data_IF_911479923926
#
_entry.id   IF_911479923926
#
_cell.length_a   1.000
_cell.length_b   1.000
_cell.length_c   1.000
_cell.angle_alpha   90.00
_cell.angle_beta   90.00
_cell.angle_gamma   90.00
#
_symmetry.space_group_name_H-M   'P 1'
#
loop_
_entity.id
_entity.type
_entity.pdbx_description
1 polymer ?
#
# COMPACT_ATOMS: atom_id res chain seq x y z
N UNK A 1 17.06 47.09 28.80
CA UNK A 1 17.33 46.66 27.22
C UNK A 1 15.87 45.92 26.71
N UNK A 2 14.96 46.77 27.44
CA UNK A 2 13.66 46.18 26.95
C UNK A 2 12.63 47.74 26.64
N UNK A 3 12.65 48.57 26.64
CA UNK A 3 11.80 49.50 26.76
C UNK A 3 12.08 50.82 25.88
N UNK A 4 12.42 50.67 24.57
CA UNK A 4 12.80 51.83 23.67
C UNK A 4 11.71 51.64 22.09
N UNK A 5 11.18 50.65 22.17
CA UNK A 5 10.29 50.51 20.91
C UNK A 5 9.30 50.34 21.14
N UNK A 6 7.97 51.17 21.71
CA UNK A 6 6.55 51.24 21.76
C UNK A 6 5.95 51.55 19.98
N UNK A 7 5.03 50.99 20.22
CA UNK A 7 3.82 50.86 18.91
C UNK A 7 4.02 51.49 18.03
N UNK A 8 3.68 52.87 18.23
CA UNK A 8 4.01 54.36 18.04
C UNK A 8 5.67 54.66 17.19
N UNK A 9 6.80 53.60 17.34
CA UNK A 9 7.97 53.89 16.43
C UNK A 9 7.75 53.95 14.72
N UNK A 10 6.79 53.20 13.88
CA UNK A 10 6.58 53.53 12.80
C UNK A 10 5.57 54.08 12.48
N UNK A 11 4.69 54.77 13.11
CA UNK A 11 3.95 55.49 12.91
C UNK A 11 4.22 56.81 11.87
N UNK A 12 2.77 57.34 10.95
CA UNK A 12 3.44 58.16 9.38
C UNK A 12 4.27 59.54 10.00
N UNK A 13 3.52 60.01 11.23
CA UNK A 13 4.64 61.22 11.42
C UNK A 13 6.17 60.67 11.68
N UNK A 14 6.33 59.57 12.40
CA UNK A 14 8.30 59.74 12.43
C UNK A 14 8.38 59.12 11.21
N UNK A 15 7.74 58.28 10.10
CA UNK A 15 8.49 58.30 8.68
C UNK A 15 8.82 59.48 8.09
N UNK A 16 7.61 60.17 8.27
CA UNK A 16 7.64 61.82 7.33
C UNK A 16 8.91 62.66 8.35
N UNK A 17 9.59 62.52 9.49
CA UNK A 17 10.61 62.80 10.31
C UNK A 17 11.64 62.51 9.81
N UNK A 18 11.83 60.88 9.23
CA UNK A 18 12.65 60.28 8.81
C UNK A 18 13.00 61.00 7.04
N UNK A 19 12.14 61.21 6.30
CA UNK A 19 11.93 61.56 5.28
C UNK A 19 12.51 62.75 5.37
N UNK A 20 11.86 64.31 6.36
CA UNK A 20 12.64 65.53 6.42
C UNK A 20 14.43 65.14 6.94
N UNK A 21 14.74 64.27 7.28
CA UNK A 21 16.21 63.99 7.81
C UNK A 21 16.94 63.69 6.87
N UNK A 22 16.31 62.50 6.14
CA UNK A 22 17.68 62.07 5.47
C UNK A 22 17.45 61.98 3.95
N UNK A 23 16.21 62.78 3.53
CA UNK A 23 15.50 62.67 2.12
C UNK A 23 15.32 61.87 1.21
N UNK A 24 16.51 61.70 0.38
CA UNK A 24 16.78 60.80 -0.60
C UNK A 24 17.72 59.41 -0.22
N UNK A 25 18.42 59.70 0.57
CA UNK A 25 19.31 58.82 1.14
C UNK A 25 18.79 57.50 1.64
N UNK A 26 17.38 57.52 1.96
CA UNK A 26 16.49 56.38 2.40
C UNK A 26 15.51 55.67 1.75
N UNK A 27 15.15 54.95 1.27
CA UNK A 27 14.08 53.81 0.68
C UNK A 27 12.93 53.51 2.23
N UNK A 28 11.98 53.75 1.46
CA UNK A 28 10.42 53.36 2.28
C UNK A 28 9.92 52.17 1.63
N UNK A 29 9.68 51.49 1.73
CA UNK A 29 9.11 49.77 0.79
C UNK A 29 7.66 49.49 1.86
N UNK A 30 6.76 49.34 1.09
CA UNK A 30 5.30 48.57 2.29
C UNK A 30 5.82 46.64 2.39
N UNK A 31 4.99 46.41 2.72
CA UNK A 31 4.53 44.93 2.99
C UNK A 31 3.64 44.98 3.59
N UNK A 32 2.83 44.27 2.72
CA UNK A 32 1.11 44.20 3.21
C UNK A 32 0.05 45.56 3.04
N UNK A 33 0.91 45.96 2.07
CA UNK A 33 0.14 47.75 1.76
C UNK A 33 0.58 48.46 3.69
N UNK A 34 1.41 48.15 4.04
CA UNK A 34 1.94 48.99 5.05
C UNK A 34 3.30 49.39 4.56
N UNK A 35 3.67 50.54 4.90
CA UNK A 35 5.06 50.98 5.12
C UNK A 35 5.81 50.87 6.21
N UNK A 36 6.20 49.87 6.05
CA UNK A 36 6.56 49.18 7.27
C UNK A 36 8.41 48.77 7.67
N UNK A 37 8.88 49.20 6.10
CA UNK A 37 10.88 49.13 6.38
C UNK A 37 11.20 50.08 5.28
N UNK A 38 12.15 51.03 6.59
CA UNK A 38 13.02 51.37 6.02
C UNK A 38 14.70 51.60 5.93
N UNK A 39 15.07 51.62 4.93
CA UNK A 39 16.91 51.09 4.82
C UNK A 39 17.22 52.51 4.01
N UNK A 40 18.64 52.67 4.36
CA UNK A 40 19.35 53.34 3.78
C UNK A 40 19.80 53.09 1.87
N UNK A 41 19.49 53.89 1.17
CA UNK A 41 19.48 53.54 -0.88
C UNK A 41 21.06 53.04 -0.90
N UNK A 42 21.88 53.20 -0.04
CA UNK A 42 23.39 52.76 -0.25
C UNK A 42 23.18 50.88 -0.21
N UNK A 43 22.62 50.91 0.79
CA UNK A 43 22.33 49.56 2.05
C UNK A 43 21.23 48.45 0.81
N UNK A 44 20.14 49.57 0.73
CA UNK A 44 19.23 48.81 -0.49
C UNK A 44 20.04 48.66 -2.11
N UNK A 45 20.35 49.38 -2.28
CA UNK A 45 21.69 49.19 -3.76
C UNK A 45 22.85 47.96 -3.65
N UNK A 46 23.15 48.15 -2.26
CA UNK A 46 24.22 47.01 -1.91
C UNK A 46 23.77 45.66 -1.66
N UNK A 47 22.62 45.82 -1.18
CA UNK A 47 21.42 44.27 -1.35
C UNK A 47 21.13 44.00 -2.15
N UNK A 48 20.52 45.22 -3.37
CA UNK A 48 20.20 44.64 -4.42
C UNK A 48 21.19 44.00 -4.96
N UNK A 49 22.22 44.99 -5.23
CA UNK A 49 23.89 44.62 -5.93
C UNK A 49 24.30 43.43 -5.45
N UNK A 50 24.51 43.17 -4.37
CA UNK A 50 24.59 41.85 -4.12
C UNK A 50 23.22 40.72 -4.37
N UNK A 51 22.50 41.03 -4.44
CA UNK A 51 21.30 40.16 -5.48
C UNK A 51 21.61 39.79 -6.70
N UNK A 52 21.70 40.52 -7.41
CA UNK A 52 22.03 40.80 -9.14
C UNK A 52 23.84 40.39 -9.50
N UNK A 53 24.79 40.69 -8.17
CA UNK A 53 25.59 40.22 -8.25
C UNK A 53 26.06 38.96 -7.80
N UNK A 54 24.92 38.44 -7.34
CA UNK A 54 24.71 36.58 -7.64
C UNK A 54 25.33 36.37 -9.11
N UNK A 55 26.31 35.92 -9.33
CA UNK A 55 26.35 35.55 -10.41
C UNK A 55 25.35 35.06 -11.33
N UNK A 56 24.55 35.79 -12.30
CA UNK A 56 24.11 35.15 -13.70
C UNK A 56 24.48 33.59 -14.20
N UNK A 57 25.72 33.60 -13.44
CA UNK A 57 26.21 32.19 -14.02
C UNK A 57 26.32 31.32 -12.71
N UNK A 58 25.36 31.21 -11.97
CA UNK A 58 25.00 30.15 -11.20
C UNK A 58 24.83 28.81 -12.57
N UNK A 59 25.51 27.97 -12.31
CA UNK A 59 25.63 26.58 -13.10
C UNK A 59 24.11 26.37 -12.89
N UNK A 60 23.13 26.62 -13.93
CA UNK A 60 22.09 26.05 -13.95
C UNK A 60 21.70 24.76 -13.94
N UNK A 61 22.83 23.75 -13.88
CA UNK A 61 22.65 22.51 -13.26
C UNK A 61 23.08 22.21 -11.76
N UNK A 62 23.55 23.30 -11.28
CA UNK A 62 23.80 23.11 -9.69
C UNK A 62 22.15 23.49 -9.21
N UNK A 63 21.78 24.64 -10.46
CA UNK A 63 20.54 25.10 -9.79
C UNK A 63 18.99 24.13 -9.71
N UNK A 64 19.29 23.24 -10.95
CA UNK A 64 18.40 21.99 -11.32
C UNK A 64 18.44 20.74 -10.10
N UNK A 65 20.07 21.00 -10.16
CA UNK A 65 20.31 19.36 -8.47
C UNK A 65 19.53 20.03 -7.54
N UNK A 66 19.72 21.29 -7.24
CA UNK A 66 19.23 21.89 -5.95
C UNK A 66 17.57 21.67 -5.58
N UNK A 67 16.69 21.84 -6.82
CA UNK A 67 15.72 21.64 -6.98
C UNK A 67 15.36 20.45 -6.62
N UNK A 68 15.54 19.69 -7.51
CA UNK A 68 15.52 17.96 -7.71
C UNK A 68 15.64 17.71 -5.64
N UNK A 69 17.07 17.76 -5.78
CA UNK A 69 17.37 17.31 -4.11
C UNK A 69 16.53 17.59 -2.99
N UNK A 70 16.18 19.30 -3.23
CA UNK A 70 14.49 20.08 -2.03
C UNK A 70 13.02 19.06 -2.68
N UNK A 71 13.01 19.16 -3.79
CA UNK A 71 11.25 17.73 -4.11
C UNK A 71 11.77 16.68 -3.65
N UNK A 72 12.76 15.64 -3.80
CA UNK A 72 12.81 14.28 -2.85
C UNK A 72 13.18 14.33 -1.73
N UNK A 73 13.55 15.28 -1.02
CA UNK A 73 13.43 15.63 0.53
C UNK A 73 12.11 15.74 1.09
N UNK A 74 11.12 16.73 0.12
CA UNK A 74 9.80 16.97 0.12
C UNK A 74 9.21 15.36 0.32
N UNK A 75 9.32 14.89 -1.00
CA UNK A 75 8.90 13.52 -1.45
C UNK A 75 8.96 12.39 -0.25
N UNK A 76 9.67 12.42 0.05
CA UNK A 76 10.47 11.67 1.46
C UNK A 76 10.39 11.23 2.77
N UNK A 77 10.09 13.28 3.05
CA UNK A 77 9.20 13.27 4.29
C UNK A 77 8.10 12.70 4.44
N UNK A 78 6.74 13.57 2.95
CA UNK A 78 5.20 12.79 3.16
C UNK A 78 5.62 11.29 2.89
N UNK A 79 6.32 10.83 2.56
CA UNK A 79 6.20 8.98 2.49
C UNK A 79 6.76 8.57 3.95
N UNK A 80 7.48 9.55 4.52
CA UNK A 80 7.88 8.76 6.06
C UNK A 80 6.47 9.31 7.14
N UNK A 81 5.73 10.31 6.91
CA UNK A 81 5.05 10.96 7.41
C UNK A 81 3.89 10.23 7.67
N UNK A 82 2.90 9.26 6.27
CA UNK A 82 2.46 8.56 6.28
C UNK A 82 2.20 7.56 7.43
N UNK A 83 0.86 7.14 7.60
CA UNK A 83 0.48 6.02 8.46
C UNK A 83 0.77 4.98 7.72
N UNK A 84 1.13 4.03 8.78
CA UNK A 84 1.38 2.51 8.48
C UNK A 84 0.94 1.61 9.43
N UNK A 85 0.20 0.79 8.94
CA UNK A 85 -0.41 -0.44 9.64
C UNK A 85 0.09 -1.95 9.39
N UNK A 86 0.76 -2.65 9.39
CA UNK A 86 1.17 -4.44 9.00
C UNK A 86 0.01 -4.97 9.69
N UNK A 87 -1.11 -4.52 10.32
CA UNK A 87 -2.15 -5.85 11.39
C UNK A 87 -2.83 -6.85 10.09
N UNK A 88 -3.35 -5.63 8.88
CA UNK A 88 -3.93 -6.71 8.16
C UNK A 88 -3.01 -6.27 6.42
N UNK A 89 -3.54 -6.97 5.66
CA UNK A 89 -3.36 -6.89 4.52
C UNK A 89 -4.20 -6.45 3.59
N UNK A 90 -4.29 -5.87 2.52
CA UNK A 90 -5.22 -5.26 1.94
C UNK A 90 -6.08 -6.08 1.18
N UNK A 91 -7.65 -5.44 1.14
CA UNK A 91 -8.75 -6.16 0.76
C UNK A 91 -8.06 -7.04 -0.91
N UNK A 92 -9.19 -7.98 -1.48
CA UNK A 92 -9.27 -8.18 -2.93
C UNK A 92 -10.11 -6.64 -3.54
N UNK A 93 -10.98 -6.02 -3.15
CA UNK A 93 -11.29 -4.53 -3.61
C UNK A 93 -10.07 -3.69 -3.43
N UNK A 94 -9.36 -3.65 -3.08
CA UNK A 94 -7.95 -2.48 -2.42
C UNK A 94 -7.20 -2.89 -3.62
N UNK A 95 -6.81 -3.77 -3.78
CA UNK A 95 -6.05 -4.57 -4.99
C UNK A 95 -6.20 -4.27 -6.45
N UNK A 96 -7.60 -4.35 -6.67
CA UNK A 96 -8.87 -4.18 -7.99
C UNK A 96 -8.79 -2.61 -7.94
N UNK A 97 -8.71 -2.08 -7.33
CA UNK A 97 -9.09 -0.82 -7.54
C UNK A 97 -8.11 0.21 -8.00
N UNK A 98 -8.47 0.87 -8.91
CA UNK A 98 -7.23 1.92 -9.27
C UNK A 98 -7.47 3.39 -8.32
N UNK A 99 -8.24 3.24 -7.86
CA UNK A 99 -8.88 4.43 -6.98
C UNK A 99 -8.24 3.93 -5.14
N UNK A 100 -8.25 3.16 -4.79
CA UNK A 100 -7.27 2.45 -3.59
C UNK A 100 -5.77 2.41 -3.90
N UNK A 101 -5.57 1.69 -4.87
CA UNK A 101 -3.90 1.90 -5.12
C UNK A 101 -3.31 3.40 -5.65
N UNK A 102 -4.03 3.97 -5.90
CA UNK A 102 -3.78 5.53 -6.55
C UNK A 102 -3.40 6.92 -4.94
N UNK A 103 -4.49 6.42 -4.23
CA UNK A 103 -4.64 6.90 -2.93
C UNK A 103 -3.67 6.51 -1.75
N UNK A 104 -2.97 5.15 -2.12
CA UNK A 104 -2.07 4.62 -1.04
C UNK A 104 -0.85 5.38 -0.96
N UNK A 105 -0.67 6.09 -2.28
CA UNK A 105 0.81 6.61 -2.85
C UNK A 105 0.90 8.48 -1.57
N UNK A 106 1.30 8.89 -1.50
CA UNK A 106 1.37 10.36 -0.67
C UNK A 106 1.24 11.31 -2.28
N UNK A 107 0.27 12.56 -1.98
CA UNK A 107 -0.28 13.55 -3.04
C UNK A 107 1.53 13.84 -4.19
N UNK A 108 2.40 14.22 -3.25
CA UNK A 108 3.52 14.89 -3.47
C UNK A 108 4.35 13.95 -4.64
N UNK A 109 4.43 12.48 -4.50
CA UNK A 109 4.90 11.57 -5.08
C UNK A 109 3.96 11.06 -6.13
N UNK A 110 2.68 11.48 -6.11
CA UNK A 110 1.84 11.02 -6.83
C UNK A 110 2.51 12.28 -8.42
N UNK A 111 2.09 13.31 -8.21
CA UNK A 111 1.88 14.67 -8.32
C UNK A 111 3.29 14.41 -9.34
N UNK A 112 4.67 14.07 -8.55
CA UNK A 112 5.97 14.18 -9.50
C UNK A 112 5.86 13.00 -10.09
N UNK A 113 5.16 11.81 -10.54
CA UNK A 113 4.77 10.67 -11.11
C UNK A 113 4.19 11.16 -12.66
N UNK A 114 2.88 12.31 -12.50
CA UNK A 114 2.21 12.28 -13.46
C UNK A 114 2.98 13.56 -14.25
N UNK A 115 3.72 14.05 -13.72
CA UNK A 115 5.25 15.03 -14.11
C UNK A 115 5.83 14.21 -15.20
N UNK A 116 6.20 13.32 -14.65
CA UNK A 116 7.45 12.13 -15.50
C UNK A 116 6.36 11.47 -16.30
N UNK A 117 5.48 10.70 -16.31
CA UNK A 117 4.84 9.82 -17.29
C UNK A 117 4.36 10.73 -18.37
N UNK A 118 4.32 10.35 -19.77
CA UNK A 118 4.07 11.03 -21.10
C UNK A 118 2.59 10.45 -21.30
N UNK A 119 2.46 8.80 -20.58
CA UNK A 119 0.98 8.27 -21.09
C UNK A 119 -0.22 9.11 -20.91
N UNK A 120 -1.80 8.43 -21.29
CA UNK A 120 -2.57 8.67 -20.51
C UNK A 120 -3.45 7.55 -20.00
N UNK A 121 -4.05 7.59 -18.68
CA UNK A 121 -4.51 6.27 -17.94
C UNK A 121 -3.25 5.72 -17.62
N UNK A 122 -2.24 6.24 -16.80
CA UNK A 122 -1.28 5.77 -16.24
C UNK A 122 -1.39 5.55 -14.75
N UNK A 123 -2.30 5.58 -13.97
CA UNK A 123 -2.33 5.62 -12.62
C UNK A 123 -2.40 4.11 -12.19
N UNK A 124 -2.59 3.47 -12.73
CA UNK A 124 -1.73 1.75 -12.20
C UNK A 124 -0.55 1.85 -12.26
N UNK A 125 0.25 2.50 -13.40
CA UNK A 125 1.82 2.11 -13.49
C UNK A 125 2.11 3.01 -12.57
N UNK A 126 1.50 3.90 -12.32
CA UNK A 126 2.12 5.05 -11.09
C UNK A 126 1.86 4.78 -9.56
N UNK A 127 0.68 3.96 -9.65
CA UNK A 127 0.64 3.09 -8.07
C UNK A 127 1.54 1.99 -8.22
N UNK A 128 1.75 1.20 -8.91
CA UNK A 128 2.96 0.30 -9.13
C UNK A 128 4.21 1.07 -8.26
N UNK A 129 4.78 1.97 -9.45
CA UNK A 129 6.18 2.87 -9.10
C UNK A 129 5.91 3.58 -7.54
N UNK A 130 4.96 3.85 -7.70
CA UNK A 130 5.41 5.20 -6.35
C UNK A 130 5.12 3.77 -5.22
N UNK A 131 4.45 2.47 -4.98
CA UNK A 131 4.51 1.81 -4.27
C UNK A 131 6.06 1.24 -3.96
N UNK A 132 6.43 0.99 -4.93
CA UNK A 132 8.32 0.56 -4.97
C UNK A 132 8.63 1.44 -4.47
N UNK A 133 8.61 2.71 -5.18
CA UNK A 133 9.45 3.66 -4.38
C UNK A 133 9.13 4.06 -3.00
N UNK A 134 8.06 3.83 -2.15
CA UNK A 134 7.53 4.07 -0.57
C UNK A 134 8.14 2.92 0.08
N UNK A 135 8.30 1.54 -0.69
CA UNK A 135 8.90 0.20 0.07
C UNK A 135 10.92 1.14 0.19
N UNK A 136 10.92 1.19 -0.61
CA UNK A 136 12.57 1.46 -0.42
C UNK A 136 12.73 2.64 0.07
N UNK A 137 11.75 3.93 0.36
CA UNK A 137 12.08 4.99 1.17
C UNK A 137 11.97 4.55 2.75
N UNK A 138 11.19 3.81 2.82
CA UNK A 138 10.61 3.09 4.32
C UNK A 138 10.03 1.35 4.05
N UNK A 139 11.77 0.80 3.94
CA UNK A 139 11.98 -0.39 3.92
C UNK A 139 11.40 -1.48 5.50
N UNK A 140 10.73 -2.63 5.24
CA UNK A 140 10.59 -2.97 6.46
C UNK A 140 9.13 -2.54 7.18
N UNK A 141 8.43 -0.81 6.72
CA UNK A 141 7.62 -0.72 7.49
C UNK A 141 6.09 -1.05 7.01
N UNK A 142 6.09 -0.94 6.08
CA UNK A 142 5.19 -1.16 4.89
C UNK A 142 4.80 -2.45 4.31
N UNK A 143 3.34 -2.92 3.79
CA UNK A 143 3.01 -4.00 3.58
C UNK A 143 2.32 -3.25 1.48
N UNK A 144 2.97 -3.08 0.45
CA UNK A 144 2.20 -2.45 -0.60
C UNK A 144 1.46 -3.40 -1.18
N UNK A 145 0.27 -2.92 -0.70
CA UNK A 145 -1.30 -3.99 -1.37
C UNK A 145 -0.62 -4.61 -3.18
N UNK A 146 -0.01 -3.82 -4.04
CA UNK A 146 0.10 -4.24 -5.93
C UNK A 146 1.72 -5.44 -5.18
N UNK A 147 2.59 -5.15 -4.48
CA UNK A 147 3.87 -5.67 -4.14
C UNK A 147 3.14 -7.28 -3.96
N UNK A 148 2.52 -7.08 -2.78
CA UNK A 148 2.44 -8.36 -1.55
C UNK A 148 1.07 -8.67 -3.13
N UNK A 149 0.19 -8.39 -3.64
CA UNK A 149 -0.81 -8.74 -4.63
C UNK A 149 -0.11 -9.91 -5.64
N UNK A 150 1.30 -9.15 -6.60
CA UNK A 150 1.72 -9.25 -7.20
C UNK A 150 2.64 -11.32 -6.86
N UNK A 151 3.30 -11.34 -5.84
CA UNK A 151 3.47 -12.15 -5.26
C UNK A 151 2.61 -13.21 -5.01
N UNK A 152 1.76 -12.93 -4.35
CA UNK A 152 0.45 -14.03 -4.58
C UNK A 152 0.43 -14.37 -5.64
N UNK A 153 0.03 -13.53 -6.89
CA UNK A 153 -0.09 -14.26 -8.14
C UNK A 153 1.08 -14.78 -8.64
N UNK A 154 1.91 -14.50 -8.70
CA UNK A 154 3.21 -15.53 -9.16
C UNK A 154 3.17 -16.57 -8.16
N UNK A 155 3.23 -16.49 -7.12
CA UNK A 155 3.07 -17.90 -6.37
C UNK A 155 1.95 -18.81 -7.07
N UNK A 156 0.90 -18.42 -7.25
CA UNK A 156 -0.34 -19.30 -7.69
C UNK A 156 -0.37 -19.92 -8.72
N UNK A 157 0.17 -19.04 -10.08
CA UNK A 157 0.13 -19.46 -11.49
C UNK A 157 1.65 -20.53 -11.37
N UNK A 158 2.98 -20.11 -10.77
CA UNK A 158 4.22 -20.60 -11.09
C UNK A 158 4.74 -21.82 -9.65
N UNK A 159 3.94 -21.29 -8.70
CA UNK A 159 4.46 -22.42 -7.68
C UNK A 159 6.23 -22.03 -7.15
N UNK A 160 6.51 -20.90 -7.60
CA UNK A 160 8.55 -20.27 -8.06
C UNK A 160 8.72 -19.72 -6.96
N UNK A 161 9.49 -20.49 -6.08
CA UNK A 161 9.94 -19.38 -4.71
C UNK A 161 11.23 -18.25 -5.89
N UNK A 162 11.94 -19.10 -6.42
CA UNK A 162 12.88 -18.06 -7.42
C UNK A 162 12.01 -17.22 -7.92
N UNK A 163 11.38 -17.65 -8.59
CA UNK A 163 10.91 -16.15 -9.37
C UNK A 163 10.37 -15.02 -8.73
N UNK A 164 9.57 -15.78 -6.98
CA UNK A 164 9.23 -14.57 -6.25
C UNK A 164 10.66 -13.57 -5.80
N UNK A 165 11.50 -14.34 -5.38
CA UNK A 165 12.68 -13.90 -4.81
C UNK A 165 13.46 -13.02 -5.83
N UNK A 166 13.24 -13.41 -7.40
CA UNK A 166 13.81 -12.42 -8.07
C UNK A 166 13.29 -11.01 -8.27
N UNK A 167 11.85 -10.93 -8.23
CA UNK A 167 11.24 -9.85 -7.96
C UNK A 167 11.21 -8.97 -6.97
N UNK A 168 10.85 -9.77 -6.00
CA UNK A 168 11.32 -9.32 -4.79
C UNK A 168 12.41 -8.32 -4.84
N UNK A 169 14.02 -8.91 -5.00
CA UNK A 169 15.06 -8.11 -5.37
C UNK A 169 15.23 -7.22 -5.82
N UNK A 170 14.37 -6.79 -7.24
CA UNK A 170 14.43 -5.70 -7.70
C UNK A 170 13.35 -4.74 -6.93
N UNK A 171 12.63 -5.05 -6.18
CA UNK A 171 11.22 -4.25 -5.35
C UNK A 171 10.28 -4.37 -6.01
N UNK A 172 9.79 -5.47 -6.65
CA UNK A 172 8.62 -5.54 -7.61
C UNK A 172 7.61 -5.85 -7.00
N UNK A 173 7.74 -6.98 -5.81
CA UNK A 173 7.09 -7.71 -5.23
C UNK A 173 7.57 -7.87 -3.71
N UNK A 174 6.46 -8.31 -3.37
CA UNK A 174 6.80 -8.54 -1.37
C UNK A 174 7.62 -10.01 -1.44
N UNK A 175 8.30 -10.64 -0.45
CA UNK A 175 9.05 -11.42 -0.36
C UNK A 175 8.13 -13.17 -0.78
N UNK A 176 8.93 -14.27 -0.66
CA UNK A 176 8.55 -15.33 -0.69
C UNK A 176 7.70 -15.75 0.29
N UNK A 177 8.46 -15.56 1.89
CA UNK A 177 7.88 -15.39 3.30
C UNK A 177 6.81 -15.25 3.36
N UNK A 178 6.70 -13.71 3.29
CA UNK A 178 5.58 -12.61 3.05
C UNK A 178 4.32 -13.06 2.43
N UNK A 179 4.46 -13.93 1.46
CA UNK A 179 3.49 -14.36 0.24
C UNK A 179 3.37 -15.65 1.18
N UNK A 180 3.88 -16.48 1.59
CA UNK A 180 3.05 -17.62 2.69
C UNK A 180 2.74 -17.08 4.14
N UNK A 181 3.38 -16.12 4.27
CA UNK A 181 2.70 -15.53 5.46
C UNK A 181 1.12 -15.07 5.01
N UNK A 182 0.90 -14.46 4.16
CA UNK A 182 -0.27 -13.99 3.79
C UNK A 182 -1.36 -15.44 3.53
N UNK A 183 -1.19 -16.31 2.62
CA UNK A 183 -1.71 -17.55 2.55
C UNK A 183 -2.53 -18.44 3.85
N UNK A 184 -1.32 -18.06 4.61
CA UNK A 184 -1.31 -19.21 5.99
C UNK A 184 -2.47 -18.29 6.80
N UNK A 185 -2.27 -16.51 6.76
CA UNK A 185 -3.14 -16.08 7.12
C UNK A 185 -4.91 -15.87 6.96
N UNK A 186 -4.85 -16.14 5.52
CA UNK A 186 -5.91 -16.11 4.46
C UNK A 186 -6.89 -17.63 4.84
N UNK A 187 -6.01 -18.25 4.97
CA UNK A 187 -6.49 -20.07 4.85
C UNK A 187 -7.09 -19.89 6.97
N UNK A 188 -6.27 -19.31 7.73
CA UNK A 188 -6.61 -18.99 9.32
C UNK A 188 -8.00 -18.50 9.12
N UNK A 189 -8.15 -17.34 8.68
CA UNK A 189 -8.61 -16.20 8.62
C UNK A 189 -10.20 -16.71 8.38
N UNK A 190 -10.06 -17.51 6.65
CA UNK A 190 -11.38 -18.16 6.53
C UNK A 190 -12.26 -18.86 7.31
N UNK A 191 -11.10 -19.78 7.58
CA UNK A 191 -11.53 -21.52 8.76
C UNK A 191 -12.30 -22.43 7.76
N UNK A 192 -13.37 -22.91 8.59
CA UNK A 192 -14.27 -24.00 7.70
C UNK A 192 -15.61 -23.37 7.79
N UNK A 193 -16.00 -22.38 8.71
CA UNK A 193 -17.40 -22.11 9.07
C UNK A 193 -17.73 -21.07 7.33
N UNK A 194 -19.02 -21.26 7.08
CA UNK A 194 -19.89 -20.87 5.84
C UNK A 194 -20.39 -19.39 6.40
N UNK A 195 -19.60 -18.55 6.63
CA UNK A 195 -20.11 -17.16 6.82
C UNK A 195 -21.45 -16.79 6.19
N UNK A 196 -22.35 -16.04 6.71
CA UNK A 196 -23.61 -15.50 6.03
C UNK A 196 -24.61 -16.45 5.79
N UNK A 197 -24.55 -17.84 5.86
CA UNK A 197 -25.63 -18.70 5.71
C UNK A 197 -26.81 -18.46 6.22
N UNK A 198 -27.80 -18.67 5.58
CA UNK A 198 -29.28 -18.06 6.35
C UNK A 198 -30.04 -19.01 6.00
N UNK A 199 -31.68 -19.62 6.29
CA UNK A 199 -32.49 -20.38 6.04
C UNK A 199 -32.82 -20.64 4.99
N UNK A 200 -32.49 -19.64 4.15
CA UNK A 200 -33.29 -19.53 2.34
C UNK A 200 -31.68 -19.94 1.30
N UNK A 201 -30.44 -20.39 2.02
CA UNK A 201 -29.29 -20.92 1.43
C UNK A 201 -29.32 -22.49 1.48
N UNK A 202 -28.98 -22.94 0.18
CA UNK A 202 -28.39 -24.35 0.04
C UNK A 202 -27.05 -25.05 0.11
N UNK A 203 -27.02 -25.51 0.58
CA UNK A 203 -24.96 -26.28 0.96
C UNK A 203 -24.93 -27.45 0.40
N UNK A 204 -24.64 -27.76 -0.03
CA UNK A 204 -23.69 -28.77 -0.87
C UNK A 204 -22.09 -28.93 -0.35
N UNK A 205 -21.66 -30.18 0.04
CA UNK A 205 -20.52 -30.67 -0.13
C UNK A 205 -20.12 -31.39 -0.96
N UNK A 206 -18.69 -30.90 -1.62
CA UNK A 206 -18.26 -31.89 -2.88
C UNK A 206 -16.99 -32.19 -2.11
N UNK A 207 -16.83 -33.83 -2.61
CA UNK A 207 -15.46 -34.46 -2.13
C UNK A 207 -14.88 -34.49 -3.14
N UNK A 208 -13.67 -34.86 -3.62
CA UNK A 208 -12.69 -35.20 -4.61
C UNK A 208 -11.83 -35.13 -4.12
N UNK A 209 -10.39 -36.28 -4.55
CA UNK A 209 -9.37 -36.15 -4.58
C UNK A 209 -8.41 -34.62 -4.99
N UNK A 210 -7.55 -34.48 -3.69
CA UNK A 210 -6.53 -33.13 -4.60
C UNK A 210 -5.00 -34.21 -4.55
N UNK A 211 -4.79 -34.43 -5.78
CA UNK A 211 -3.77 -34.87 -6.43
C UNK A 211 -2.65 -33.73 -6.66
N UNK A 212 -1.59 -33.69 -6.17
CA UNK A 212 -0.40 -32.66 -6.30
C UNK A 212 0.96 -33.14 -6.60
N UNK A 213 0.88 -33.04 -7.78
CA UNK A 213 2.71 -33.42 -8.59
C UNK A 213 3.76 -32.80 -7.67
N UNK A 214 4.20 -32.53 -6.86
CA UNK A 214 5.18 -32.04 -6.27
C UNK A 214 6.12 -32.30 -7.15
N UNK A 215 6.39 -32.05 -8.11
CA UNK A 215 7.93 -32.14 -8.79
C UNK A 215 8.87 -33.23 -8.62
N UNK A 216 8.47 -34.46 -8.55
CA UNK A 216 9.25 -35.80 -9.02
C UNK A 216 9.25 -36.26 -10.41
N UNK A 217 10.37 -35.93 -10.94
CA UNK A 217 10.78 -36.57 -12.11
C UNK A 217 10.38 -37.88 -12.41
N UNK A 218 9.99 -38.41 -11.32
CA UNK A 218 9.95 -40.11 -10.92
C UNK A 218 8.61 -40.44 -10.78
N UNK A 219 8.02 -39.56 -10.35
CA UNK A 219 6.57 -39.74 -9.59
C UNK A 219 6.77 -40.00 -8.01
N UNK A 220 7.77 -39.76 -7.49
CA UNK A 220 7.66 -40.40 -6.06
C UNK A 220 7.37 -38.92 -5.14
N UNK A 221 6.28 -39.19 -3.92
CA UNK A 221 7.01 -37.57 -3.00
C UNK A 221 5.20 -37.51 -3.76
N UNK A 222 4.33 -37.58 -4.88
CA UNK A 222 2.99 -37.32 -4.94
C UNK A 222 2.43 -36.45 -3.27
N UNK A 223 1.63 -35.96 -3.72
CA UNK A 223 0.57 -35.23 -2.54
C UNK A 223 -0.73 -36.11 -3.21
N UNK A 224 -0.79 -36.84 -2.08
CA UNK A 224 -2.37 -37.62 -2.14
C UNK A 224 -3.18 -36.75 -1.09
N UNK A 225 -4.66 -36.22 -1.09
CA UNK A 225 -5.14 -36.07 -0.41
C UNK A 225 -6.82 -35.89 -0.86
N UNK A 226 -7.56 -35.36 -0.03
CA UNK A 226 -9.04 -35.49 -0.44
C UNK A 226 -8.99 -33.92 0.18
N UNK A 227 -9.92 -33.19 -0.91
CA UNK A 227 -10.52 -31.92 -0.71
C UNK A 227 -11.90 -31.81 -0.59
N UNK A 228 -12.56 -31.08 0.59
CA UNK A 228 -14.03 -31.22 0.47
C UNK A 228 -14.44 -29.49 0.26
N UNK A 229 -15.59 -29.38 -0.46
CA UNK A 229 -15.80 -27.92 -1.08
C UNK A 229 -17.04 -28.04 -0.61
N UNK A 230 -17.27 -26.43 0.23
CA UNK A 230 -19.26 -26.22 0.26
C UNK A 230 -19.25 -25.34 -0.48
N UNK A 231 -20.52 -25.69 -1.64
CA UNK A 231 -20.99 -24.79 -2.21
C UNK A 231 -21.95 -24.04 -1.95
N UNK A 232 -22.71 -22.95 -1.91
CA UNK A 232 -23.78 -22.44 -1.46
C UNK A 232 -24.56 -21.92 -2.03
N UNK A 233 -25.93 -21.80 -2.11
CA UNK A 233 -26.56 -21.34 -3.18
C UNK A 233 -28.38 -20.80 -2.85
N UNK A 234 -28.43 -19.25 -3.15
CA UNK A 234 -27.64 -18.83 -3.85
C UNK A 234 -26.42 -18.05 -3.29
N UNK A 235 -25.46 -17.81 -3.66
CA UNK A 235 -24.03 -17.19 -3.70
C UNK A 235 -23.78 -16.00 -2.53
N UNK A 236 -23.34 -16.13 -1.97
CA UNK A 236 -23.16 -15.00 -0.82
C UNK A 236 -21.83 -14.26 -0.91
N UNK A 237 -21.84 -12.90 -0.82
CA UNK A 237 -21.11 -11.71 -1.33
C UNK A 237 -20.11 -11.82 0.05
N UNK A 238 -19.05 -12.38 0.43
CA UNK A 238 -18.37 -11.72 1.11
C UNK A 238 -17.51 -11.09 1.18
N UNK A 239 -16.85 -9.43 1.91
CA UNK A 239 -15.53 -9.17 2.13
C UNK A 239 -15.18 -9.32 3.40
N UNK A 240 -13.80 -10.08 3.04
CA UNK A 240 -13.28 -10.47 4.73
C UNK A 240 -12.01 -9.87 4.37
N UNK A 241 -11.49 -8.95 5.32
CA UNK A 241 -10.21 -8.63 5.80
C UNK A 241 -9.51 -9.69 6.51
N UNK A 242 -8.29 -9.71 5.87
CA UNK A 242 -7.20 -10.64 6.06
C UNK A 242 -6.48 -9.94 7.17
N UNK A 243 -6.24 -10.57 8.75
CA UNK A 243 -5.77 -10.24 9.69
C UNK A 243 -3.66 -10.90 9.35
N UNK A 244 -2.89 -9.97 9.40
CA UNK A 244 -1.42 -10.55 9.47
C UNK A 244 -0.98 -11.56 10.42
N UNK A 245 -1.45 -12.47 10.46
CA UNK A 245 -1.07 -13.40 11.45
C UNK A 245 0.40 -14.21 11.62
N UNK A 246 1.19 -14.96 12.38
CA UNK A 246 2.05 -15.90 12.79
C UNK A 246 1.33 -17.13 12.93
N UNK A 247 0.64 -17.64 11.96
CA UNK A 247 -0.19 -19.03 12.13
C UNK A 247 1.12 -20.18 11.70
N UNK A 248 1.12 -21.06 12.19
CA UNK A 248 1.55 -22.46 12.09
C UNK A 248 1.07 -23.35 11.12
N UNK A 249 2.03 -24.28 10.79
CA UNK A 249 1.25 -25.06 9.98
C UNK A 249 0.27 -26.62 11.05
N UNK A 250 0.73 -26.32 12.30
CA UNK A 250 -0.12 -26.86 13.12
C UNK A 250 -1.56 -26.49 13.41
N UNK A 251 -1.13 -25.03 13.47
CA UNK A 251 -2.22 -24.36 13.81
C UNK A 251 -3.40 -24.44 12.45
N UNK A 252 -3.15 -24.37 11.31
CA UNK A 252 -3.91 -25.16 10.30
C UNK A 252 -4.41 -26.19 10.24
N UNK A 253 -3.59 -27.58 10.42
CA UNK A 253 -4.41 -28.64 10.98
C UNK A 253 -5.20 -29.18 12.02
N UNK A 254 -4.82 -28.50 13.13
CA UNK A 254 -6.07 -28.57 13.71
C UNK A 254 -7.30 -27.53 13.41
N UNK A 255 -7.61 -26.33 12.61
CA UNK A 255 -8.64 -25.82 12.08
C UNK A 255 -9.04 -26.63 11.41
N UNK A 256 -8.67 -27.31 10.01
CA UNK A 256 -8.85 -27.93 9.24
C UNK A 256 -9.12 -29.60 9.57
N UNK A 257 -9.32 -30.30 11.07
CA UNK A 257 -9.31 -31.28 10.89
C UNK A 257 -10.92 -31.50 11.19
N UNK A 258 -11.39 -31.97 10.69
CA UNK A 258 -12.74 -32.99 10.18
C UNK A 258 -12.76 -33.81 10.99
N UNK A 259 -13.93 -33.90 11.95
CA UNK A 259 -14.63 -35.06 13.28
C UNK A 259 -15.19 -35.83 11.99
N UNK A 260 -15.33 -36.91 11.26
CA UNK A 260 -16.48 -38.07 10.09
C UNK A 260 -16.96 -38.93 11.26
N UNK A 261 -18.49 -38.49 11.37
CA UNK A 261 -19.28 -39.19 12.01
C UNK A 261 -19.93 -39.79 11.35
N UNK A 262 -19.69 -41.61 11.19
CA UNK A 262 -20.43 -42.53 10.42
C UNK A 262 -22.01 -42.60 10.89
N UNK A 263 -22.81 -42.43 9.75
CA UNK A 263 -24.06 -42.57 9.95
C UNK A 263 -24.23 -44.19 10.81
N UNK A 264 -24.85 -44.14 11.80
CA UNK A 264 -25.73 -45.14 12.58
C UNK A 264 -27.28 -45.24 12.26
N UNK A 265 -27.69 -46.54 11.58
CA UNK A 265 -28.82 -46.33 11.45
C UNK A 265 -29.90 -46.07 12.81
N UNK A 266 -30.80 -45.51 13.05
CA UNK A 266 -31.90 -46.21 13.91
C UNK A 266 -32.23 -47.60 13.85
N UNK A 267 -32.24 -48.27 15.27
CA UNK A 267 -32.45 -49.32 15.47
C UNK A 267 -34.00 -49.57 15.13
N UNK A 268 -34.71 -48.98 14.96
CA UNK A 268 -35.87 -49.03 14.41
C UNK A 268 -36.24 -48.52 12.98
N UNK A 269 -35.07 -47.90 12.25
CA UNK A 269 -35.97 -47.31 11.08
C UNK A 269 -35.77 -48.79 9.59
N UNK A 270 -37.58 -48.38 9.36
CA UNK A 270 -38.13 -49.54 8.18
C UNK A 270 -37.35 -48.91 6.69
N UNK A 271 -36.38 -48.22 6.40
CA UNK A 271 -35.34 -48.11 5.39
C UNK A 271 -34.23 -49.41 5.48
N UNK A 272 -34.76 -50.47 4.39
CA UNK A 272 -34.02 -51.36 3.95
C UNK A 272 -32.71 -50.26 3.48
N UNK A 273 -31.14 -51.03 3.54
CA UNK A 273 -30.23 -50.66 3.20
C UNK A 273 -29.95 -50.73 1.61
N UNK A 274 -29.95 -50.31 0.99
CA UNK A 274 -29.93 -50.24 -0.67
C UNK A 274 -28.62 -51.23 -0.69
N UNK A 275 -28.68 -52.52 -1.23
CA UNK A 275 -27.68 -52.98 -1.25
C UNK A 275 -27.87 -53.35 -2.86
N UNK A 276 -26.08 -53.04 -3.52
CA UNK A 276 -26.00 -53.45 -4.73
C UNK A 276 -26.17 -54.94 -4.69
N UNK A 277 -27.16 -55.24 -5.73
CA UNK A 277 -27.42 -56.53 -5.91
C UNK A 277 -26.67 -56.82 -7.64
N UNK A 278 -26.18 -57.76 -7.79
CA UNK A 278 -25.18 -58.32 -9.02
C UNK A 278 -26.51 -58.51 -9.74
N UNK A 279 -27.14 -58.08 -11.02
CA UNK A 279 -27.87 -58.50 -11.58
C UNK A 279 -27.30 -59.49 -12.60
N UNK A 280 -27.76 -60.93 -11.47
CA UNK A 280 -27.61 -62.43 -12.43
C UNK A 280 -28.66 -62.49 -13.92
N UNK A 281 -28.50 -62.53 -14.64
CA UNK A 281 -28.89 -62.49 -16.00
C UNK A 281 -30.47 -62.53 -16.47
N UNK A 282 -30.15 -61.50 -17.52
CA UNK A 282 -31.39 -60.94 -18.37
C UNK A 282 -31.39 -62.43 -19.03
#
# INVERSE_FOLDING_TARGET
MSDICGEGAYSSVHINKLKEHFGDTIVITEINGKSNVVTFRSTAKSILQKFYQRPTQQDTEAEKKSIISTAARLIKSDIQSKETSKQFYASSYDLSSAECNLSYIPESLRLFLKGIFSEKDVDLKISAVGQAIIQAARPRVNICPLQIGLGIQMHHHFASKFLIDVLNSFGFCSSYSEVQRFELSAAANQGIDINGYSEGNSVQFIADNVDHNVRTLDGYNTFHGMGILAAVTPGVKQSISIPRINATSDDLKALCTINIDYYKPPITNKMSTMTFAELKNL
#
